data_IF_263536497923
#
_entry.id   IF_263536497923
#
_cell.length_a   1.000
_cell.length_b   1.000
_cell.length_c   1.000
_cell.angle_alpha   90.00
_cell.angle_beta   90.00
_cell.angle_gamma   90.00
#
_symmetry.space_group_name_H-M   'P 1'
#
loop_
_entity.id
_entity.type
_entity.pdbx_description
1 polymer ?
#
# COMPACT_ATOMS: atom_id res chain seq x y z
N UNK A 1 0.24 16.89 11.35
CA UNK A 1 -0.13 15.58 11.49
C UNK A 1 0.81 14.29 10.97
N UNK A 2 1.24 14.45 10.29
CA UNK A 2 2.49 12.86 10.03
C UNK A 2 2.92 12.95 11.39
N UNK A 3 4.07 13.52 11.68
CA UNK A 3 4.38 13.68 12.93
C UNK A 3 3.71 12.78 14.58
N UNK A 4 2.33 13.62 14.45
CA UNK A 4 1.62 13.25 15.00
C UNK A 4 1.09 11.86 15.39
N UNK A 5 1.15 11.17 13.82
CA UNK A 5 1.10 9.63 14.16
C UNK A 5 1.72 9.16 14.00
N UNK A 6 3.04 9.22 13.40
CA UNK A 6 4.09 8.28 14.06
C UNK A 6 4.85 8.24 15.36
N UNK A 7 4.60 9.40 16.11
CA UNK A 7 4.66 9.36 17.78
C UNK A 7 3.92 8.65 18.26
N UNK A 8 2.50 8.56 17.91
CA UNK A 8 1.26 7.81 18.81
C UNK A 8 1.44 6.54 18.07
N UNK A 9 2.10 5.79 16.70
CA UNK A 9 2.34 4.65 16.28
C UNK A 9 3.83 4.08 17.42
N UNK A 10 4.72 4.84 17.72
CA UNK A 10 5.66 4.15 18.89
C UNK A 10 5.40 3.81 19.82
N UNK A 11 4.15 4.56 20.59
CA UNK A 11 3.10 3.43 21.22
C UNK A 11 2.22 2.39 21.68
N UNK A 12 2.10 2.46 19.98
CA UNK A 12 1.22 1.07 20.21
C UNK A 12 2.38 -0.17 19.53
N UNK A 13 3.43 0.22 18.98
CA UNK A 13 4.62 -1.08 18.55
C UNK A 13 4.78 -1.32 19.66
N UNK A 14 4.99 0.04 21.33
CA UNK A 14 5.12 -0.52 22.37
C UNK A 14 4.43 -1.61 22.84
N UNK A 15 3.22 -1.44 22.56
CA UNK A 15 2.50 -2.35 23.16
C UNK A 15 2.70 -3.61 22.66
N UNK A 16 2.36 -3.52 21.43
CA UNK A 16 2.63 -4.68 20.73
C UNK A 16 3.70 -5.66 20.91
N UNK A 17 4.66 -5.20 20.71
CA UNK A 17 6.47 -6.17 21.67
C UNK A 17 6.11 -6.96 22.79
N UNK A 18 5.28 -6.31 23.89
CA UNK A 18 4.75 -6.86 25.15
C UNK A 18 3.82 -7.43 24.93
N UNK A 19 2.77 -7.98 23.69
CA UNK A 19 1.92 -8.86 23.72
C UNK A 19 2.15 -10.01 22.70
N UNK A 20 2.90 -9.96 21.94
CA UNK A 20 3.63 -10.29 21.15
C UNK A 20 5.29 -10.39 20.50
N UNK A 21 6.74 -11.25 21.41
CA UNK A 21 7.54 -10.76 20.96
C UNK A 21 8.12 -10.88 19.72
N UNK A 22 9.21 -10.14 19.39
CA UNK A 22 9.56 -10.54 18.26
C UNK A 22 10.19 -12.28 17.86
N UNK A 23 10.48 -12.64 18.87
CA UNK A 23 11.16 -14.00 18.67
C UNK A 23 9.79 -14.95 18.63
N UNK A 24 8.40 -14.70 19.01
CA UNK A 24 7.34 -15.51 18.76
C UNK A 24 6.60 -15.14 17.38
N UNK A 25 6.91 -14.06 17.14
CA UNK A 25 6.87 -13.83 15.43
C UNK A 25 7.63 -14.18 14.20
N UNK A 26 8.78 -14.58 14.99
CA UNK A 26 9.65 -15.48 14.39
C UNK A 26 9.27 -16.86 13.73
N UNK A 27 8.96 -17.57 14.93
CA UNK A 27 8.55 -19.02 15.39
C UNK A 27 7.60 -18.85 14.11
N UNK A 28 6.62 -17.73 14.03
CA UNK A 28 5.59 -18.23 13.07
C UNK A 28 5.60 -18.25 11.87
N UNK A 29 6.89 -17.76 11.22
CA UNK A 29 7.41 -17.03 10.17
C UNK A 29 7.31 -17.99 8.95
N UNK A 30 6.78 -18.08 7.92
CA UNK A 30 7.06 -18.56 6.74
C UNK A 30 6.90 -17.85 5.36
N UNK A 31 8.79 -17.81 4.69
CA UNK A 31 9.34 -17.08 3.56
C UNK A 31 8.12 -17.29 2.45
N UNK A 32 7.94 -15.74 2.36
CA UNK A 32 6.73 -15.10 1.55
C UNK A 32 7.69 -15.65 0.04
N UNK A 33 7.36 -15.27 -1.32
CA UNK A 33 7.73 -15.84 -2.63
C UNK A 33 7.54 -14.62 -3.85
N UNK A 34 7.47 -13.30 -2.87
CA UNK A 34 7.08 -12.58 -3.53
C UNK A 34 6.27 -11.72 -4.57
N UNK A 35 5.11 -12.90 -4.35
CA UNK A 35 3.82 -13.02 -5.12
C UNK A 35 3.23 -11.48 -5.40
N UNK A 36 3.88 -10.29 -4.54
CA UNK A 36 3.39 -8.62 -4.95
C UNK A 36 3.56 -8.51 -6.25
N UNK A 37 4.96 -8.59 -6.29
CA UNK A 37 5.66 -7.60 -7.61
C UNK A 37 5.56 -8.74 -8.65
N UNK A 38 4.93 -10.59 -8.40
CA UNK A 38 4.92 -11.46 -9.41
C UNK A 38 3.90 -10.61 -10.34
N UNK A 39 2.92 -10.75 -9.28
CA UNK A 39 1.44 -9.97 -10.13
C UNK A 39 1.58 -9.12 -10.65
N UNK A 40 2.69 -8.13 -10.63
CA UNK A 40 2.37 -6.77 -10.72
C UNK A 40 3.08 -6.74 -11.86
N UNK A 41 4.13 -7.91 -12.12
CA UNK A 41 5.03 -8.03 -13.50
C UNK A 41 4.25 -8.72 -14.54
N UNK A 42 3.08 -9.18 -14.04
CA UNK A 42 2.41 -10.37 -15.31
C UNK A 42 1.58 -9.76 -15.59
N UNK A 43 0.58 -8.89 -15.15
CA UNK A 43 -0.47 -7.89 -15.55
C UNK A 43 0.22 -6.76 -16.46
N UNK A 44 -0.54 -6.69 -17.34
CA UNK A 44 -0.17 -5.11 -18.39
C UNK A 44 -0.39 -3.84 -17.67
N UNK A 45 -1.44 -3.79 -17.36
CA UNK A 45 -2.41 -2.83 -16.33
C UNK A 45 -2.59 -3.74 -15.13
N UNK A 46 -2.64 -3.14 -13.40
CA UNK A 46 -2.58 -3.34 -12.20
C UNK A 46 -3.62 -2.68 -11.42
N UNK A 47 -4.41 -3.36 -10.84
CA UNK A 47 -5.08 -2.14 -9.74
C UNK A 47 -4.92 -3.31 -8.18
N UNK A 48 -4.36 -1.95 -7.40
CA UNK A 48 -4.29 -2.35 -5.86
C UNK A 48 -6.09 -1.65 -5.37
N UNK A 49 -6.36 -2.61 -5.34
CA UNK A 49 -8.15 -2.09 -4.98
C UNK A 49 -7.65 -2.18 -2.98
N UNK A 50 -7.88 -0.78 -2.06
CA UNK A 50 -7.53 -0.58 -0.99
C UNK A 50 -9.03 -0.80 -0.21
N UNK A 51 -9.09 -1.63 0.63
CA UNK A 51 -10.22 -2.23 1.80
C UNK A 51 -10.14 -0.73 2.65
N UNK A 52 -10.81 0.55 2.70
CA UNK A 52 -10.50 1.34 3.59
C UNK A 52 -12.14 1.91 3.49
N UNK A 53 -12.57 1.61 4.82
CA UNK A 53 -13.60 2.29 5.86
C UNK A 53 -13.60 3.50 6.69
N UNK A 54 -12.52 4.19 6.17
CA UNK A 54 -12.65 5.84 6.53
C UNK A 54 -11.09 6.36 6.58
N UNK A 55 -11.24 7.80 6.65
CA UNK A 55 -9.84 8.30 6.33
C UNK A 55 -9.73 9.51 7.82
N UNK A 56 -8.80 10.08 7.89
CA UNK A 56 -8.70 11.28 8.84
C UNK A 56 -9.28 12.55 8.53
N UNK A 57 -9.40 12.66 7.04
CA UNK A 57 -9.58 13.85 6.24
C UNK A 57 -11.21 13.71 5.88
N UNK A 58 -12.00 12.64 6.80
CA UNK A 58 -13.18 12.71 5.37
C UNK A 58 -13.99 11.74 6.51
N UNK A 59 -13.80 11.16 7.33
CA UNK A 59 -14.61 10.33 8.46
C UNK A 59 -14.65 8.85 7.76
N UNK A 60 -16.07 8.76 8.19
CA UNK A 60 -16.12 7.20 7.72
C UNK A 60 -16.54 7.64 6.24
N UNK A 61 -16.03 6.56 5.10
CA UNK A 61 -16.11 6.40 4.05
C UNK A 61 -17.23 5.43 3.20
N UNK A 62 -17.58 4.34 4.36
CA UNK A 62 -18.04 3.12 4.23
C UNK A 62 -18.45 2.75 5.74
N UNK A 63 -19.85 2.49 5.58
CA UNK A 63 -20.53 1.48 6.62
C UNK A 63 -21.15 0.15 6.50
N UNK A 64 -21.15 0.11 4.94
CA UNK A 64 -22.22 -1.36 4.98
C UNK A 64 -21.57 -2.60 4.49
N UNK A 65 -20.28 -2.14 4.36
CA UNK A 65 -19.63 -3.66 4.46
C UNK A 65 -18.75 -3.28 5.48
N UNK A 66 -17.96 -4.55 5.31
CA UNK A 66 -17.01 -5.17 6.07
C UNK A 66 -15.52 -4.78 5.26
N UNK A 67 -14.12 -4.82 6.00
CA UNK A 67 -13.35 -4.91 5.45
C UNK A 67 -12.80 -6.26 4.93
N UNK A 68 -13.58 -7.02 5.02
CA UNK A 68 -13.58 -8.81 4.20
C UNK A 68 -14.27 -8.93 3.50
N UNK A 69 -15.28 -7.76 3.76
CA UNK A 69 -16.33 -8.14 2.30
C UNK A 69 -16.00 -7.46 0.83
N UNK A 70 -15.57 -6.37 1.45
CA UNK A 70 -14.51 -5.28 0.53
C UNK A 70 -13.36 -5.84 -0.46
N UNK A 71 -12.64 -7.24 0.52
CA UNK A 71 -11.67 -7.41 -0.15
C UNK A 71 -12.19 -8.79 -0.88
N UNK A 72 -13.40 -9.60 -0.46
CA UNK A 72 -13.67 -11.09 -1.60
C UNK A 72 -14.24 -9.85 -2.59
N UNK A 73 -15.37 -8.90 -2.44
CA UNK A 73 -15.68 -7.86 -3.68
C UNK A 73 -14.20 -7.73 -4.66
N UNK A 74 -13.48 -6.87 -4.32
CA UNK A 74 -12.92 -6.90 -5.12
C UNK A 74 -11.88 -8.05 -5.85
N UNK A 75 -11.12 -8.99 -4.88
CA UNK A 75 -10.98 -10.09 -5.74
C UNK A 75 -11.60 -10.84 -6.75
N UNK A 76 -12.68 -11.41 -6.44
CA UNK A 76 -13.89 -11.81 -7.38
C UNK A 76 -14.02 -11.00 -8.64
N UNK A 77 -13.69 -9.43 -8.51
CA UNK A 77 -13.94 -8.41 -9.73
C UNK A 77 -12.57 -8.10 -10.38
N UNK A 78 -11.15 -8.76 -10.23
CA UNK A 78 -10.26 -8.91 -11.26
C UNK A 78 -9.06 -7.99 -10.27
N UNK A 79 -9.47 -7.61 -9.00
CA UNK A 79 -8.15 -6.56 -8.38
C UNK A 79 -7.00 -7.61 -8.40
N UNK A 80 -5.93 -6.90 -8.81
CA UNK A 80 -4.83 -7.30 -9.11
C UNK A 80 -3.63 -8.37 -7.40
N UNK A 81 -4.43 -6.94 -6.43
CA UNK A 81 -3.91 -6.92 -5.46
C UNK A 81 -4.48 -6.29 -4.71
N UNK A 82 -4.87 -6.82 -3.35
CA UNK A 82 -5.52 -5.91 -2.06
C UNK A 82 -4.62 -4.84 -1.26
N UNK A 83 -4.77 -3.91 -0.68
CA UNK A 83 -4.30 -3.33 0.19
C UNK A 83 -5.02 -3.11 1.54
N UNK A 84 -4.51 -3.52 2.45
CA UNK A 84 -5.19 -3.60 4.00
C UNK A 84 -4.79 -2.33 4.69
N UNK A 85 -5.69 -1.72 5.35
CA UNK A 85 -5.13 -1.03 6.65
C UNK A 85 -5.09 -1.59 7.98
N UNK A 86 -4.09 -1.29 8.18
CA UNK A 86 -4.09 -2.00 10.27
C UNK A 86 -4.00 -1.04 11.20
N UNK A 87 -4.12 0.26 10.40
CA UNK A 87 -3.83 1.75 11.52
C UNK A 87 -5.15 2.33 11.72
N UNK A 88 -5.79 2.04 13.08
CA UNK A 88 -6.74 2.51 14.12
C UNK A 88 -7.11 3.85 13.30
N UNK A 89 -6.00 5.27 12.74
CA UNK A 89 -6.66 6.08 12.17
C UNK A 89 -7.64 6.12 10.95
N UNK A 90 -7.60 4.84 10.10
CA UNK A 90 -8.63 4.46 9.43
C UNK A 90 -9.35 3.00 9.37
N UNK A 91 -9.69 2.79 10.40
CA UNK A 91 -10.82 1.41 10.98
C UNK A 91 -9.96 0.54 11.01
N UNK A 92 -8.41 0.56 10.20
CA UNK A 92 -7.93 -0.80 10.66
C UNK A 92 -7.30 -1.55 11.63
N UNK A 93 -7.24 -2.70 11.69
CA UNK A 93 -6.81 -3.35 12.82
C UNK A 93 -6.17 -4.94 12.31
N UNK A 94 -4.78 -5.23 12.78
CA UNK A 94 -3.76 -6.05 12.71
C UNK A 94 -4.44 -7.72 12.34
N UNK A 95 -5.75 -7.65 13.03
CA UNK A 95 -6.44 -9.25 12.78
C UNK A 95 -6.87 -9.04 11.45
N UNK A 96 -7.37 -7.80 10.84
CA UNK A 96 -8.19 -7.86 9.28
C UNK A 96 -7.14 -8.74 8.45
N UNK A 97 -5.67 -7.98 8.64
CA UNK A 97 -4.83 -8.47 7.34
C UNK A 97 -4.32 -9.80 7.47
N UNK A 98 -4.89 -10.26 8.61
CA UNK A 98 -4.73 -12.57 8.96
C UNK A 98 -6.08 -12.97 7.94
N UNK A 99 -6.96 -12.04 8.51
CA UNK A 99 -8.30 -12.61 8.20
C UNK A 99 -8.60 -12.90 6.57
N UNK A 100 -8.08 -11.57 5.76
CA UNK A 100 -8.08 -11.28 4.50
C UNK A 100 -6.91 -12.32 3.79
N UNK A 101 -5.72 -12.46 3.90
CA UNK A 101 -4.58 -13.12 3.39
C UNK A 101 -5.18 -14.67 4.03
N UNK A 102 -6.02 -14.69 4.43
CA UNK A 102 -6.41 -16.54 4.27
C UNK A 102 -7.59 -16.57 3.46
N UNK A 103 -8.42 -15.42 3.32
CA UNK A 103 -9.76 -15.09 2.64
C UNK A 103 -9.61 -15.52 0.90
N UNK A 104 -8.53 -14.24 0.62
CA UNK A 104 -8.48 -14.21 -0.95
C UNK A 104 -7.01 -15.18 -1.29
N UNK A 105 -6.79 -15.56 -2.74
CA UNK A 105 -6.01 -16.15 -3.06
C UNK A 105 -5.00 -14.73 -4.46
N UNK A 106 -5.59 -13.67 -3.93
CA UNK A 106 -4.15 -12.62 -4.60
C UNK A 106 -3.67 -12.26 -3.57
N UNK A 107 -2.59 -11.37 -4.04
CA UNK A 107 -1.56 -10.75 -3.05
C UNK A 107 -2.40 -9.74 -1.57
N UNK A 108 -1.78 -9.82 -0.48
CA UNK A 108 -2.07 -8.10 0.00
C UNK A 108 -1.18 -7.35 0.37
N UNK A 109 -1.35 -6.53 0.32
CA UNK A 109 -0.45 -5.44 1.04
C UNK A 109 -0.58 -4.92 2.41
N UNK A 110 0.06 -4.49 3.63
CA UNK A 110 -0.30 -4.39 4.75
C UNK A 110 0.15 -2.58 4.56
N UNK A 111 -1.05 -1.68 4.25
CA UNK A 111 -0.95 -0.91 4.70
C UNK A 111 -0.83 0.02 5.61
N UNK A 112 0.20 0.25 5.97
CA UNK A 112 0.83 1.08 7.24
C UNK A 112 1.76 1.87 7.38
N UNK A 113 1.69 2.77 8.75
CA UNK A 113 3.19 3.76 8.58
C UNK A 113 3.97 3.08 9.95
N UNK A 114 4.88 2.24 9.16
CA UNK A 114 6.09 1.45 9.32
C UNK A 114 7.56 2.27 9.69
N UNK A 115 7.71 1.75 10.49
CA UNK A 115 8.61 2.95 11.48
C UNK A 115 9.58 2.08 12.50
N UNK A 116 9.61 0.41 12.47
CA UNK A 116 9.77 -0.42 12.93
C UNK A 116 10.12 -1.59 12.06
N UNK A 117 11.43 -2.54 12.61
CA UNK A 117 11.41 -4.04 11.72
C UNK A 117 10.44 -4.28 12.52
N UNK A 118 10.05 -4.31 13.74
CA UNK A 118 9.13 -5.41 14.21
C UNK A 118 7.98 -5.49 13.32
N UNK A 119 7.72 -4.09 12.93
CA UNK A 119 6.21 -4.12 11.78
C UNK A 119 6.68 -4.96 11.00
N UNK A 120 7.50 -5.37 10.14
CA UNK A 120 8.09 -5.74 9.09
C UNK A 120 7.54 -7.52 9.17
N UNK A 121 8.42 -7.99 10.35
CA UNK A 121 8.40 -9.17 11.06
C UNK A 121 6.10 -9.65 11.07
N UNK A 122 5.88 -9.04 11.89
CA UNK A 122 4.73 -8.84 12.05
C UNK A 122 3.83 -8.85 10.78
N UNK A 123 4.02 -8.09 9.87
CA UNK A 123 3.28 -8.48 8.29
C UNK A 123 3.78 -9.45 7.75
N UNK A 124 4.77 -10.03 8.03
CA UNK A 124 4.39 -11.26 7.17
C UNK A 124 4.24 -12.59 8.12
N UNK A 125 4.21 -12.40 9.65
CA UNK A 125 3.28 -13.67 10.24
C UNK A 125 1.92 -13.71 9.90
N UNK A 126 1.48 -12.20 9.87
CA UNK A 126 -0.11 -12.18 9.46
C UNK A 126 -0.30 -12.00 8.26
N UNK A 127 0.46 -12.59 7.59
CA UNK A 127 0.40 -13.20 5.64
C UNK A 127 -0.05 -12.11 4.67
N UNK A 128 1.13 -10.84 4.88
CA UNK A 128 1.01 -10.29 3.86
C UNK A 128 2.15 -10.37 2.79
N UNK A 129 1.86 -10.23 1.78
CA UNK A 129 2.80 -10.26 1.10
C UNK A 129 3.98 -9.15 0.54
N UNK A 130 3.31 -7.99 0.42
CA UNK A 130 3.72 -6.61 0.66
C UNK A 130 3.92 -5.94 1.57
N UNK A 131 4.50 -4.74 2.25
CA UNK A 131 4.75 -3.85 2.79
C UNK A 131 4.49 -2.27 2.53
N UNK A 132 4.03 -1.04 3.48
CA UNK A 132 4.21 0.27 2.42
C UNK A 132 5.34 0.96 3.14
N UNK A 133 6.43 1.02 2.80
CA UNK A 133 7.24 1.63 3.12
C UNK A 133 7.35 3.57 2.97
N UNK A 134 7.15 4.62 3.39
CA UNK A 134 7.06 6.20 3.43
C UNK A 134 8.03 6.98 3.61
N UNK A 135 8.26 7.49 2.32
CA UNK A 135 9.72 7.67 2.65
C UNK A 135 9.77 9.28 3.33
N UNK A 136 8.78 10.13 3.12
CA UNK A 136 8.63 10.91 4.06
C UNK A 136 8.67 11.10 5.78
N UNK A 137 8.79 9.73 5.99
CA UNK A 137 8.83 9.22 7.65
C UNK A 137 10.29 8.41 7.81
N UNK A 138 11.01 8.20 6.81
CA UNK A 138 12.28 7.08 6.95
C UNK A 138 13.49 7.80 6.37
N UNK A 139 14.46 7.67 7.23
CA UNK A 139 16.02 8.28 6.80
C UNK A 139 16.20 7.40 5.42
N UNK A 140 17.47 7.69 4.44
CA UNK A 140 17.85 6.45 3.48
C UNK A 140 18.14 5.16 3.90
N UNK A 141 18.52 5.59 5.17
CA UNK A 141 19.71 4.42 5.80
C UNK A 141 18.43 3.43 6.44
N UNK A 142 17.67 4.03 7.56
CA UNK A 142 16.36 2.98 7.74
C UNK A 142 15.46 2.42 6.90
N UNK A 143 15.27 2.96 5.58
CA UNK A 143 14.70 2.82 4.28
C UNK A 143 15.55 1.49 3.84
N UNK A 144 16.52 1.69 3.31
CA UNK A 144 17.67 0.61 3.32
C UNK A 144 17.56 -0.82 3.64
N UNK A 145 17.12 -0.46 5.55
CA UNK A 145 17.95 -1.66 6.21
C UNK A 145 15.95 -2.61 6.29
N UNK A 146 15.11 -1.48 6.20
CA UNK A 146 13.99 -2.05 6.22
C UNK A 146 13.51 -2.86 4.84
N UNK A 147 13.93 -2.64 3.71
CA UNK A 147 14.22 -3.18 2.31
C UNK A 147 14.85 -4.70 2.48
N UNK A 148 15.90 -4.82 3.22
CA UNK A 148 16.83 -5.74 2.88
C UNK A 148 16.10 -6.41 4.20
N UNK A 149 15.47 -6.04 5.40
CA UNK A 149 14.54 -7.22 6.48
C UNK A 149 13.22 -7.70 5.34
N UNK A 150 12.71 -7.17 4.70
CA UNK A 150 11.65 -7.53 3.81
C UNK A 150 11.89 -8.83 2.74
N UNK A 151 13.26 -8.21 2.58
CA UNK A 151 13.76 -9.11 0.52
C UNK A 151 14.25 -10.33 1.59
N UNK A 152 14.59 -10.53 2.94
CA UNK A 152 15.11 -11.64 3.98
C UNK A 152 13.41 -12.18 4.34
N UNK A 153 12.48 -12.11 4.25
CA UNK A 153 11.46 -12.79 4.82
C UNK A 153 10.54 -12.94 3.59
N UNK A 154 10.98 -12.48 1.80
CA UNK A 154 10.38 -13.02 1.04
C UNK A 154 8.94 -11.67 0.90
N UNK A 155 9.28 -10.87 1.13
CA UNK A 155 8.27 -9.67 1.45
C UNK A 155 8.80 -8.66 -0.12
N UNK A 156 7.47 -8.17 -0.44
CA UNK A 156 7.73 -6.94 -1.09
C UNK A 156 7.75 -5.76 -0.87
N UNK A 157 8.17 -4.54 -1.01
CA UNK A 157 8.08 -3.19 -0.23
C UNK A 157 7.32 -2.66 -1.59
N UNK A 158 6.51 -1.44 -1.43
CA UNK A 158 5.33 -0.34 -1.91
C UNK A 158 6.49 0.73 -1.46
N UNK A 159 6.93 1.63 -1.91
CA UNK A 159 7.97 2.51 -1.27
C UNK A 159 7.54 3.65 -1.72
N UNK A 160 5.92 4.50 -1.14
CA UNK A 160 5.23 5.93 -1.15
C UNK A 160 6.79 6.93 -1.55
N UNK A 161 6.28 7.90 -2.44
CA UNK A 161 7.15 9.21 -2.83
C UNK A 161 6.35 10.35 -2.81
N UNK A 162 6.30 11.47 -2.42
CA UNK A 162 5.74 12.64 -2.78
C UNK A 162 5.60 13.85 -3.55
N UNK A 163 7.21 13.86 -3.27
CA UNK A 163 7.82 14.91 -3.95
C UNK A 163 9.42 14.00 -4.85
N UNK A 164 9.99 15.41 -5.59
CA UNK A 164 11.33 14.91 -6.24
C UNK A 164 12.67 14.07 -5.61
N UNK A 165 12.97 15.00 -3.81
CA UNK A 165 13.53 15.13 -3.01
C UNK A 165 13.41 13.48 -3.04
N UNK A 166 12.05 13.01 -2.22
CA UNK A 166 11.57 11.71 -1.98
C UNK A 166 12.44 10.68 -2.87
N UNK A 167 11.96 10.94 -4.13
CA UNK A 167 12.22 10.26 -5.31
C UNK A 167 13.35 9.69 -5.17
N UNK A 168 14.74 10.84 -5.56
CA UNK A 168 15.52 11.11 -5.49
C UNK A 168 16.30 10.15 -4.68
N UNK A 169 16.17 10.20 -3.16
CA UNK A 169 16.40 9.42 -1.84
C UNK A 169 16.23 7.99 -2.44
N UNK A 170 14.92 7.91 -3.48
CA UNK A 170 14.35 6.41 -3.15
C UNK A 170 15.37 5.45 -4.04
N UNK A 171 15.26 6.26 -4.86
CA UNK A 171 16.44 5.92 -6.08
C UNK A 171 17.88 5.58 -5.93
N UNK A 172 18.43 6.06 -4.52
CA UNK A 172 19.97 5.58 -4.29
C UNK A 172 19.62 4.56 -3.12
N UNK A 173 18.26 3.43 -2.93
CA UNK A 173 18.13 2.33 -2.75
C UNK A 173 17.72 1.50 -3.48
N UNK A 174 18.03 0.31 -2.94
CA UNK A 174 17.51 -1.14 -3.48
C UNK A 174 15.73 -1.29 -3.95
N UNK A 175 15.31 -0.24 -3.65
CA UNK A 175 13.53 -0.18 -3.89
C UNK A 175 13.18 -0.54 -5.49
N UNK A 176 12.59 -1.16 -5.37
CA UNK A 176 11.87 -1.59 -6.85
C UNK A 176 10.57 -1.65 -7.51
N UNK A 177 9.80 -1.45 -6.16
CA UNK A 177 8.38 -0.86 -6.20
C UNK A 177 7.74 0.60 -5.79
N UNK A 178 7.71 1.49 -6.74
CA UNK A 178 7.27 2.66 -6.11
C UNK A 178 6.18 2.91 -6.10
N UNK A 179 5.80 3.96 -5.33
CA UNK A 179 4.22 4.20 -5.47
C UNK A 179 4.32 5.59 -5.28
N UNK A 180 3.82 6.59 -6.15
CA UNK A 180 3.78 7.75 -6.29
C UNK A 180 2.61 8.09 -6.13
N UNK A 181 2.56 9.20 -4.75
CA UNK A 181 1.20 9.68 -4.03
C UNK A 181 0.91 10.82 -4.42
N UNK A 182 0.17 10.89 -5.36
CA UNK A 182 -0.31 12.53 -6.01
C UNK A 182 -1.43 13.74 -5.07
N UNK A 183 -1.18 13.25 -3.55
CA UNK A 183 -1.65 13.61 -2.61
C UNK A 183 -0.87 14.56 -1.14
N UNK A 184 -0.13 16.01 -1.33
CA UNK A 184 0.27 16.22 -0.79
C UNK A 184 0.27 16.33 0.58
N UNK A 185 1.10 15.61 1.34
CA UNK A 185 0.74 15.25 2.54
C UNK A 185 0.95 16.68 3.92
N UNK A 186 1.52 17.83 3.20
CA UNK A 186 1.58 19.21 3.79
C UNK A 186 0.29 19.95 3.91
N UNK A 187 -0.70 19.84 2.59
CA UNK A 187 -1.41 21.07 2.49
C UNK A 187 -2.86 20.18 1.99
N UNK A 188 -2.74 19.18 1.90
CA UNK A 188 -3.90 17.71 1.58
C UNK A 188 -4.11 18.02 0.09
N UNK A 189 -3.65 18.93 -0.66
CA UNK A 189 -4.03 18.78 -2.07
C UNK A 189 -3.61 17.55 -2.53
N UNK A 190 -4.49 17.57 -3.90
CA UNK A 190 -4.17 16.49 -5.16
C UNK A 190 -4.10 16.50 -6.02
N UNK A 191 -3.35 16.15 -6.67
CA UNK A 191 -2.77 16.78 -8.53
C UNK A 191 -2.23 15.84 -8.84
N UNK A 192 -3.04 14.97 -9.91
CA UNK A 192 -2.59 13.83 -10.31
C UNK A 192 -1.42 14.12 -11.56
N UNK A 193 -0.91 15.62 -11.64
CA UNK A 193 -0.35 16.06 -12.56
C UNK A 193 1.53 15.53 -11.76
N UNK A 194 1.74 15.35 -10.31
CA UNK A 194 2.26 14.72 -9.64
C UNK A 194 3.22 13.31 -10.41
N UNK A 195 2.19 12.22 -10.29
CA UNK A 195 2.45 11.27 -11.02
C UNK A 195 3.20 11.65 -12.82
N UNK A 196 2.44 12.20 -13.41
CA UNK A 196 3.32 12.58 -14.83
C UNK A 196 4.41 13.36 -14.80
N UNK A 197 4.71 14.24 -13.72
CA UNK A 197 6.11 14.90 -13.20
C UNK A 197 7.33 14.06 -12.78
N UNK A 198 6.78 12.88 -11.56
CA UNK A 198 8.18 12.29 -11.06
C UNK A 198 8.34 10.91 -12.38
N UNK A 199 7.25 10.60 -12.93
CA UNK A 199 7.47 9.01 -14.02
C UNK A 199 8.41 9.57 -14.66
N UNK A 200 8.53 10.42 -15.35
CA UNK A 200 9.77 11.11 -15.85
C UNK A 200 11.10 11.03 -15.47
N UNK A 201 11.15 11.05 -14.39
CA UNK A 201 12.72 10.85 -13.32
C UNK A 201 13.10 9.17 -13.20
N UNK A 202 11.89 8.04 -13.09
CA UNK A 202 11.86 6.51 -12.82
C UNK A 202 12.70 6.18 -13.52
N UNK A 203 13.68 5.03 -13.19
CA UNK A 203 14.25 4.53 -14.23
C UNK A 203 13.39 3.17 -14.89
N UNK A 204 13.43 2.63 -15.98
CA UNK A 204 12.47 2.11 -16.56
C UNK A 204 12.55 0.91 -16.39
N UNK A 205 13.67 0.17 -15.61
CA UNK A 205 13.42 -0.76 -14.23
C UNK A 205 12.87 -0.71 -13.60
N UNK A 206 12.20 0.37 -12.76
CA UNK A 206 11.38 0.44 -11.79
C UNK A 206 9.83 0.07 -12.01
N UNK A 207 9.12 -0.85 -11.26
CA UNK A 207 7.36 -0.85 -11.06
C UNK A 207 6.65 0.15 -10.96
N UNK A 208 5.94 0.92 -11.24
CA UNK A 208 5.38 2.44 -10.96
C UNK A 208 3.99 2.36 -10.67
N UNK A 209 3.83 2.51 -9.11
CA UNK A 209 2.13 2.89 -9.27
C UNK A 209 2.03 4.48 -8.98
N UNK A 210 0.95 4.58 -8.93
CA UNK A 210 0.19 6.01 -9.22
C UNK A 210 -0.69 5.80 -8.15
N UNK A 211 -0.46 7.07 -6.56
CA UNK A 211 -2.07 6.57 -6.03
C UNK A 211 -2.54 7.82 -5.50
N UNK A 212 -3.34 7.55 -5.07
CA UNK A 212 -4.73 8.82 -5.02
C UNK A 212 -5.16 10.10 -6.26
N UNK A 213 -6.57 10.61 -5.74
CA UNK A 213 -6.92 11.13 -6.93
C UNK A 213 -7.02 10.79 -8.18
N UNK A 214 -6.96 9.42 -8.19
CA UNK A 214 -7.65 8.78 -9.58
C UNK A 214 -9.28 8.41 -9.35
N UNK A 215 -9.77 9.15 -9.80
CA UNK A 215 -11.93 9.12 -9.98
C UNK A 215 -12.32 8.62 -10.49
N UNK A 216 -11.86 8.93 -12.09
CA UNK A 216 -12.43 8.36 -13.34
C UNK A 216 -11.76 7.84 -14.00
N UNK A 217 -12.40 7.39 -15.09
CA UNK A 217 -11.26 6.48 -16.70
C UNK A 217 -10.15 7.57 -17.13
N UNK A 218 -10.68 8.39 -17.20
CA UNK A 218 -9.76 9.87 -17.62
C UNK A 218 -8.35 9.96 -17.35
N UNK A 219 -9.02 9.70 -16.02
CA UNK A 219 -7.40 9.77 -15.05
C UNK A 219 -6.65 8.58 -15.21
N UNK A 220 -7.60 7.54 -15.12
CA UNK A 220 -6.63 6.50 -15.00
C UNK A 220 -5.66 6.18 -16.71
N UNK A 221 -6.42 6.35 -17.59
CA UNK A 221 -5.83 6.89 -19.22
C UNK A 221 -4.36 7.86 -19.23
N UNK A 222 -4.72 9.07 -18.30
CA UNK A 222 -3.61 9.51 -18.19
C UNK A 222 -2.47 9.29 -16.99
N UNK A 223 -2.41 8.51 -16.58
CA UNK A 223 -1.28 7.83 -15.36
C UNK A 223 -0.48 6.92 -16.32
N UNK A 224 -1.41 5.93 -17.30
CA UNK A 224 -1.35 4.53 -17.71
C UNK A 224 -0.57 5.31 -19.08
N UNK A 225 -0.83 6.38 -19.93
CA UNK A 225 0.00 7.03 -20.54
C UNK A 225 1.56 7.42 -20.37
N UNK A 226 1.55 7.88 -19.18
CA UNK A 226 2.98 8.25 -18.35
C UNK A 226 3.85 6.75 -18.29
N UNK A 227 3.37 5.89 -18.40
CA UNK A 227 4.24 4.35 -18.26
C UNK A 227 3.99 3.51 -16.60
N UNK A 228 3.07 4.84 -15.93
CA UNK A 228 2.74 3.48 -14.75
C UNK A 228 2.70 2.31 -15.14
N UNK A 229 2.74 1.35 -13.56
CA UNK A 229 2.26 -0.05 -14.14
C UNK A 229 0.95 -0.46 -13.60
N UNK A 230 0.15 0.60 -12.68
CA UNK A 230 -1.04 0.12 -12.60
C UNK A 230 -1.47 1.42 -11.16
N UNK A 231 -2.32 1.46 -10.45
CA UNK A 231 -3.18 2.15 -9.35
C UNK A 231 -3.28 1.63 -8.24
N UNK A 232 -3.36 2.61 -7.05
CA UNK A 232 -3.75 2.34 -5.95
C UNK A 232 -5.01 3.01 -5.97
N UNK A 233 -6.39 2.38 -5.78
CA UNK A 233 -7.25 3.26 -5.17
C UNK A 233 -8.20 2.62 -3.98
N UNK A 234 -8.42 3.57 -3.13
CA UNK A 234 -9.44 3.24 -2.07
C UNK A 234 -10.15 3.77 -2.28
N UNK A 235 -10.64 5.15 -2.13
CA UNK A 235 -12.18 6.23 -2.14
C UNK A 235 -12.83 5.86 -3.31
N UNK A 236 -12.60 5.76 -4.65
CA UNK A 236 -13.52 5.63 -5.85
C UNK A 236 -14.17 4.60 -5.96
N UNK A 237 -13.77 3.51 -5.33
CA UNK A 237 -13.80 1.96 -5.63
C UNK A 237 -15.08 2.04 -4.06
N UNK A 238 -14.76 2.44 -2.86
CA UNK A 238 -15.95 1.99 -1.87
C UNK A 238 -16.87 3.02 -1.77
N UNK A 239 -16.51 4.04 -2.44
CA UNK A 239 -17.86 4.78 -2.66
C UNK A 239 -18.96 5.09 -4.22
N UNK A 240 -18.28 3.96 -4.92
CA UNK A 240 -18.80 3.62 -6.33
C UNK A 240 -20.42 2.92 -5.86
N UNK A 241 -21.05 3.39 -6.52
CA UNK A 241 -22.91 2.75 -6.29
C UNK A 241 -22.62 0.79 -6.78
N UNK A 242 -21.99 1.05 -8.01
CA UNK A 242 -21.55 -0.48 -7.86
C UNK A 242 -20.01 -0.92 -8.17
N UNK A 243 -19.83 -1.40 -6.98
CA UNK A 243 -18.45 -1.80 -6.51
C UNK A 243 -17.86 -2.62 -8.02
N UNK A 244 -18.34 -4.02 -8.00
CA UNK A 244 -18.11 -4.53 -9.45
C UNK A 244 -17.46 -3.95 -10.80
N UNK A 245 -18.19 -2.99 -10.99
CA UNK A 245 -18.39 -1.86 -12.22
C UNK A 245 -17.51 -0.95 -11.95
N UNK A 246 -17.23 -0.47 -10.86
CA UNK A 246 -15.80 0.54 -10.49
C UNK A 246 -14.11 -0.36 -10.56
N UNK A 247 -13.84 -1.52 -10.47
CA UNK A 247 -13.12 -2.44 -10.27
C UNK A 247 -12.71 -2.87 -11.58
N UNK A 248 -14.18 -2.85 -12.60
CA UNK A 248 -13.26 -3.17 -14.11
C UNK A 248 -13.31 -2.13 -14.58
N UNK A 249 -14.11 -0.94 -14.21
CA UNK A 249 -13.65 0.68 -15.07
C UNK A 249 -12.28 1.14 -14.42
N UNK A 250 -11.41 0.99 -13.46
CA UNK A 250 -10.37 0.63 -13.06
C UNK A 250 -9.46 -0.26 -13.82
N UNK A 251 -9.47 -1.24 -14.12
CA UNK A 251 -9.05 -2.57 -15.13
C UNK A 251 -8.85 -2.06 -16.31
N UNK A 252 -9.47 -1.05 -16.66
CA UNK A 252 -9.57 -0.38 -18.07
C UNK A 252 -10.61 -1.37 -19.11
N UNK A 253 -11.14 -2.11 -18.12
CA UNK A 253 -12.41 -3.00 -19.11
C UNK A 253 -13.62 -3.13 -19.48
#
# INVERSE_FOLDING_TARGET
>A
MLNSIVEKKKAVIAKDKQQESLEQLQQQLTKGDFSFSKALKENEWSLIAECKLASPSKGILCDNYTTAELAKIYAENGATVLSVHTDNHFKGELKDLRTISSLVSIPVLRKEFIIDEYQIYQARAYGAAAILLIAAILTKEQLQHFLDIAKSLGLDCLVEVHDEAELEMVLQTNAEIIGINNRNLKIFKTDINNTVTLMKKCPPDKIVISESGLNNRNDIEKVKACGVRGVLIGEGLVKATDIPSAVKEFLLQ
#
